data_IF_761617966565
#
_entry.id   IF_761617966565
#
_cell.length_a   1.000
_cell.length_b   1.000
_cell.length_c   1.000
_cell.angle_alpha   90.00
_cell.angle_beta   90.00
_cell.angle_gamma   90.00
#
_symmetry.space_group_name_H-M   'P 1'
#
loop_
_entity.id
_entity.type
_entity.pdbx_description
1 polymer ?
#
# COMPACT_ATOMS: atom_id res chain seq x y z
N UNK A 1 0.10 29.47 -15.09
CA UNK A 1 -1.44 29.21 -15.15
C UNK A 1 -2.05 28.50 -14.72
N UNK A 2 -2.89 28.78 -13.41
CA UNK A 2 -4.00 28.25 -12.63
C UNK A 2 -4.60 27.38 -13.33
N UNK A 3 -4.97 26.12 -13.64
CA UNK A 3 -6.05 25.44 -14.44
C UNK A 3 -7.49 25.73 -13.98
N UNK A 4 -8.09 25.90 -15.07
CA UNK A 4 -9.64 26.13 -14.82
C UNK A 4 -10.77 25.70 -13.57
N UNK A 5 -9.94 24.45 -13.40
CA UNK A 5 -10.21 24.09 -12.06
C UNK A 5 -9.62 24.34 -10.90
N UNK A 6 -8.75 25.33 -10.89
CA UNK A 6 -7.90 25.36 -9.56
C UNK A 6 -9.03 27.00 -9.38
N UNK A 7 -9.39 27.72 -10.08
CA UNK A 7 -9.98 28.87 -10.12
C UNK A 7 -11.27 28.59 -9.32
N UNK A 8 -11.97 27.82 -10.02
CA UNK A 8 -13.34 27.02 -9.82
C UNK A 8 -13.57 26.46 -7.97
N UNK A 9 -12.08 26.18 -7.63
CA UNK A 9 -12.21 25.41 -6.02
C UNK A 9 -12.83 23.79 -6.61
N UNK A 10 -13.13 23.66 -7.59
CA UNK A 10 -13.20 22.45 -8.04
C UNK A 10 -12.34 21.14 -7.83
N UNK A 11 -10.74 21.18 -7.52
CA UNK A 11 -9.95 20.45 -6.70
C UNK A 11 -9.82 19.30 -5.86
N UNK A 12 -11.36 20.47 -5.00
CA UNK A 12 -11.60 19.57 -3.72
C UNK A 12 -13.01 18.92 -3.58
N UNK A 13 -13.75 19.16 -5.08
CA UNK A 13 -14.94 18.72 -5.23
C UNK A 13 -14.86 17.08 -5.22
N UNK A 14 -14.31 16.53 -5.64
CA UNK A 14 -13.77 14.72 -5.85
C UNK A 14 -13.56 14.48 -4.63
N UNK A 15 -12.77 15.05 -3.23
CA UNK A 15 -12.14 14.57 -2.87
C UNK A 15 -13.27 14.02 -1.88
N UNK A 16 -14.44 14.13 -1.33
CA UNK A 16 -15.60 13.87 -0.20
C UNK A 16 -15.76 12.50 -0.98
N UNK A 17 -16.53 12.79 -2.15
CA UNK A 17 -16.75 11.19 -2.80
C UNK A 17 -15.93 10.51 -2.80
N UNK A 18 -14.70 10.71 -3.19
CA UNK A 18 -13.03 9.06 -2.81
C UNK A 18 -13.16 9.11 -1.83
N UNK A 19 -13.21 10.71 -0.89
CA UNK A 19 -12.98 9.66 0.78
C UNK A 19 -13.76 8.52 0.90
N UNK A 20 -15.43 8.93 0.59
CA UNK A 20 -16.37 7.90 0.78
C UNK A 20 -16.59 6.84 0.55
N UNK A 21 -16.08 6.47 -0.94
CA UNK A 21 -15.60 5.04 -1.92
C UNK A 21 -14.28 4.65 -1.49
N UNK A 22 -13.28 5.49 -0.53
CA UNK A 22 -12.07 4.92 -0.33
C UNK A 22 -12.74 3.60 1.31
N UNK A 23 -13.16 4.33 1.82
CA UNK A 23 -14.04 3.76 3.55
C UNK A 23 -14.91 2.57 3.13
N UNK A 24 -15.64 2.73 2.08
CA UNK A 24 -16.47 1.74 1.66
C UNK A 24 -15.49 0.87 1.05
N UNK A 25 -14.61 0.86 0.29
CA UNK A 25 -13.27 -0.18 -0.14
C UNK A 25 -12.74 -0.83 0.86
N UNK A 26 -12.81 -0.07 1.95
CA UNK A 26 -11.61 -0.82 3.16
C UNK A 26 -12.65 -1.75 3.60
N UNK A 27 -13.73 -1.26 3.94
CA UNK A 27 -15.12 -2.08 4.56
C UNK A 27 -15.41 -3.11 4.01
N UNK A 28 -15.55 -3.47 2.54
CA UNK A 28 -16.04 -4.66 1.83
C UNK A 28 -14.66 -5.37 1.89
N UNK A 29 -13.65 -4.89 1.45
CA UNK A 29 -12.23 -5.85 1.90
C UNK A 29 -12.37 -6.45 2.86
N UNK A 30 -12.44 -5.78 4.58
CA UNK A 30 -12.44 -6.32 5.44
C UNK A 30 -13.98 -7.50 5.54
N UNK A 31 -15.08 -7.29 4.52
CA UNK A 31 -16.06 -8.20 4.62
C UNK A 31 -15.64 -9.89 3.75
N UNK A 32 -14.31 -9.51 3.09
CA UNK A 32 -13.79 -10.06 2.26
C UNK A 32 -14.40 -10.47 0.73
N UNK A 33 -15.14 -9.09 0.18
CA UNK A 33 -15.70 -8.69 -0.68
C UNK A 33 -14.77 -7.74 -1.64
N UNK A 34 -13.44 -8.87 -2.46
CA UNK A 34 -12.35 -8.41 -2.67
C UNK A 34 -12.45 -7.90 -4.40
N UNK A 35 -13.51 -8.15 -5.02
CA UNK A 35 -13.82 -7.50 -5.81
C UNK A 35 -14.71 -6.06 -6.03
N UNK A 36 -15.79 -6.18 -4.99
CA UNK A 36 -16.64 -4.77 -4.90
C UNK A 36 -15.50 -3.44 -4.26
N UNK A 37 -14.75 -4.09 -3.54
CA UNK A 37 -13.34 -3.70 -2.86
C UNK A 37 -12.59 -2.24 -3.49
N UNK A 38 -12.18 -3.61 -4.64
CA UNK A 38 -11.53 -2.84 -6.48
C UNK A 38 -12.26 -1.81 -6.76
N UNK A 39 -13.47 -1.85 -7.25
CA UNK A 39 -14.32 -1.15 -8.18
C UNK A 39 -14.56 -0.15 -7.18
N UNK A 40 -14.64 0.26 -5.53
CA UNK A 40 -14.74 1.30 -4.69
C UNK A 40 -13.46 1.90 -4.62
N UNK A 41 -12.11 1.01 -4.70
CA UNK A 41 -11.01 1.80 -4.68
C UNK A 41 -10.69 2.47 -6.31
N UNK A 42 -11.33 1.92 -7.45
CA UNK A 42 -10.93 2.35 -8.60
C UNK A 42 -11.85 3.86 -8.85
N UNK A 43 -12.77 4.04 -8.45
CA UNK A 43 -13.70 5.05 -8.38
C UNK A 43 -13.04 5.81 -7.66
N UNK A 44 -12.80 5.72 -6.50
CA UNK A 44 -11.83 7.08 -5.07
C UNK A 44 -10.75 7.29 -5.71
N UNK A 45 -9.58 6.24 -7.04
CA UNK A 45 -8.60 6.79 -7.75
C UNK A 45 -9.18 8.03 -8.66
N UNK A 46 -10.16 7.62 -9.37
CA UNK A 46 -10.32 8.28 -10.54
C UNK A 46 -10.78 9.64 -10.31
N UNK A 47 -11.47 10.34 -8.76
CA UNK A 47 -11.91 11.28 -8.12
C UNK A 47 -10.91 12.03 -8.07
N UNK A 48 -9.89 11.15 -7.19
CA UNK A 48 -8.72 11.57 -5.99
C UNK A 48 -7.61 11.09 -6.89
N UNK A 49 -6.52 11.18 -8.09
CA UNK A 49 -5.52 10.87 -8.64
C UNK A 49 -3.99 10.75 -8.03
N UNK A 50 -4.22 12.19 -7.42
CA UNK A 50 -2.78 12.46 -6.92
C UNK A 50 -3.41 11.68 -4.84
N UNK A 51 -4.35 11.22 -4.37
CA UNK A 51 -4.58 10.54 -3.01
C UNK A 51 -3.76 9.79 -3.61
N UNK A 52 -2.51 8.99 -2.33
CA UNK A 52 -2.32 8.12 -2.25
C UNK A 52 -3.01 6.64 -1.61
N UNK A 53 -4.33 6.93 -1.01
CA UNK A 53 -4.70 5.95 0.25
C UNK A 53 -5.52 4.72 -0.86
N UNK A 54 -6.24 5.12 -2.11
CA UNK A 54 -7.08 4.67 -2.77
C UNK A 54 -5.80 3.83 -3.58
N UNK A 55 -4.84 4.08 -4.00
CA UNK A 55 -3.15 3.25 -4.64
C UNK A 55 -2.83 2.20 -3.94
N UNK A 56 -3.05 2.81 -2.09
CA UNK A 56 -2.88 1.77 -1.32
C UNK A 56 -3.93 0.58 -1.24
N UNK A 57 -5.07 0.95 -1.39
CA UNK A 57 -6.37 -0.34 -1.05
C UNK A 57 -5.95 -1.07 -2.10
N UNK A 58 -5.96 -0.46 -3.47
CA UNK A 58 -5.74 -1.10 -4.76
C UNK A 58 -4.81 -2.22 -4.64
N UNK A 59 -3.58 -1.79 -3.81
CA UNK A 59 -2.28 -2.86 -3.87
C UNK A 59 -2.66 -3.70 -3.17
N UNK A 60 -3.70 -3.25 -2.09
CA UNK A 60 -3.82 -4.93 -0.76
C UNK A 60 -4.98 -5.54 -1.50
N UNK A 61 -5.64 -4.90 -2.79
CA UNK A 61 -6.73 -5.69 -3.19
C UNK A 61 -6.06 -6.78 -4.00
N UNK A 62 -4.84 -6.15 -4.66
CA UNK A 62 -4.33 -6.75 -5.75
C UNK A 62 -3.72 -8.39 -4.98
N UNK A 63 -2.69 -8.04 -3.67
CA UNK A 63 -2.33 -8.98 -2.82
C UNK A 63 -3.33 -10.38 -3.06
N UNK A 64 -4.60 -9.73 -2.19
CA UNK A 64 -5.52 -10.89 -1.76
C UNK A 64 -5.80 -11.50 -2.60
N UNK A 65 -5.82 -10.79 -3.94
CA UNK A 65 -5.93 -11.67 -5.45
C UNK A 65 -4.99 -12.06 -5.78
N UNK A 66 -4.08 -12.50 -5.28
CA UNK A 66 -2.84 -12.80 -5.65
C UNK A 66 -2.13 -12.59 -7.22
N UNK A 67 -1.82 -11.36 -6.92
CA UNK A 67 -1.57 -10.66 -8.41
C UNK A 67 -0.54 -9.67 -8.01
N UNK A 68 0.73 -10.19 -7.56
CA UNK A 68 1.83 -8.96 -6.85
C UNK A 68 2.28 -8.47 -7.76
N UNK A 69 2.13 -8.76 -8.84
CA UNK A 69 2.94 -7.64 -9.95
C UNK A 69 2.22 -6.49 -9.91
N UNK A 70 0.61 -6.63 -9.48
CA UNK A 70 -0.17 -5.33 -9.90
C UNK A 70 -0.03 -4.80 -8.35
N UNK A 71 -0.24 -5.89 -7.60
CA UNK A 71 -0.20 -4.64 -6.01
C UNK A 71 1.38 -4.13 -5.91
N UNK A 72 2.45 -4.79 -6.30
CA UNK A 72 3.65 -3.95 -6.27
C UNK A 72 4.01 -2.15 -7.19
N UNK A 73 2.75 -2.02 -8.28
CA UNK A 73 2.77 -1.04 -9.12
C UNK A 73 1.91 -0.44 -8.21
N UNK A 74 0.81 -0.82 -7.81
CA UNK A 74 -0.26 -0.04 -7.31
C UNK A 74 0.55 0.93 -6.29
N UNK A 75 0.99 -0.18 -5.40
CA UNK A 75 1.73 0.84 -3.99
C UNK A 75 2.76 1.34 -4.40
N UNK A 76 3.86 1.33 -5.68
CA UNK A 76 4.29 2.42 -5.80
C UNK A 76 4.10 3.61 -6.03
N UNK A 77 2.92 3.55 -6.55
CA UNK A 77 2.11 4.70 -7.09
C UNK A 77 1.77 5.73 -5.88
N UNK A 78 1.19 5.31 -4.78
CA UNK A 78 1.05 5.66 -3.53
C UNK A 78 2.37 6.12 -3.20
N UNK A 79 3.35 5.16 -2.94
CA UNK A 79 4.81 5.80 -2.16
C UNK A 79 5.41 7.27 -2.97
N UNK A 80 4.79 6.91 -4.50
CA UNK A 80 5.77 8.25 -5.29
C UNK A 80 4.51 9.52 -5.42
N UNK A 81 3.82 9.44 -4.25
CA UNK A 81 2.43 10.34 -4.42
C UNK A 81 3.15 11.54 -2.88
N UNK A 82 3.37 12.86 -3.34
CA UNK A 82 3.84 13.32 -1.83
C UNK A 82 2.42 14.34 -1.67
N UNK A 83 2.26 13.63 -0.68
CA UNK A 83 0.99 14.39 0.62
C UNK A 83 1.13 14.08 1.66
N UNK A 84 1.27 15.36 2.33
CA UNK A 84 1.90 15.70 3.93
C UNK A 84 0.70 15.09 5.04
N UNK A 85 -1.01 14.74 4.28
CA UNK A 85 -1.49 14.44 5.19
C UNK A 85 -1.43 12.50 4.99
N UNK A 86 -0.26 11.81 4.80
CA UNK A 86 -0.96 10.65 4.37
C UNK A 86 0.41 9.53 4.82
N UNK A 87 0.94 9.64 5.65
CA UNK A 87 2.59 9.01 6.91
C UNK A 87 1.51 7.75 6.93
N UNK A 88 0.78 7.73 7.66
CA UNK A 88 0.30 6.10 7.62
C UNK A 88 -0.16 5.22 6.31
N UNK A 89 -1.08 6.02 5.45
CA UNK A 89 -0.99 4.90 4.46
C UNK A 89 0.50 5.04 3.38
N UNK A 90 0.95 6.17 3.71
CA UNK A 90 2.16 6.01 3.09
C UNK A 90 3.60 4.52 3.66
N UNK A 91 3.30 4.69 5.09
CA UNK A 91 3.70 3.02 5.60
C UNK A 91 2.85 2.19 5.28
N UNK A 92 1.99 1.79 4.81
CA UNK A 92 0.83 0.79 4.96
C UNK A 92 1.54 0.54 3.41
N UNK A 93 1.29 1.05 2.50
CA UNK A 93 1.83 1.11 1.23
C UNK A 93 3.94 0.52 0.77
N UNK A 94 4.56 1.08 2.18
CA UNK A 94 5.81 0.63 1.63
C UNK A 94 5.70 -0.77 2.36
N UNK A 95 5.16 -1.05 3.41
CA UNK A 95 4.77 -2.74 4.05
C UNK A 95 3.99 -3.56 2.63
N UNK A 96 3.34 -3.01 1.84
CA UNK A 96 2.49 -3.90 0.86
C UNK A 96 3.39 -4.02 -0.16
N UNK A 97 3.98 -3.32 -0.90
CA UNK A 97 4.88 -2.95 -1.40
C UNK A 97 6.32 -4.26 -1.36
N UNK A 98 6.46 -4.33 0.19
CA UNK A 98 7.34 -5.15 0.57
C UNK A 98 7.04 -6.72 0.29
N UNK A 99 5.45 -6.47 0.56
CA UNK A 99 4.89 -8.53 0.88
C UNK A 99 4.84 -8.70 -0.54
N UNK A 100 4.46 -7.63 -1.57
CA UNK A 100 4.23 -7.91 -3.33
C UNK A 100 5.50 -8.27 -3.70
N UNK A 101 6.79 -8.18 -3.11
CA UNK A 101 7.98 -8.07 -3.32
C UNK A 101 8.68 -9.23 -3.22
N UNK A 102 8.64 -9.54 -1.61
CA UNK A 102 8.56 -10.98 -1.24
C UNK A 102 7.57 -12.42 -2.07
N UNK A 103 6.11 -12.14 -2.87
CA UNK A 103 5.79 -12.82 -3.45
C UNK A 103 6.23 -12.56 -4.68
N UNK A 104 6.91 -11.91 -5.10
CA UNK A 104 8.00 -11.98 -6.77
C UNK A 104 9.55 -12.92 -6.32
N UNK A 105 9.40 -13.16 -5.08
CA UNK A 105 11.29 -13.89 -4.98
C UNK A 105 12.25 -12.62 -4.99
N UNK A 106 11.46 -11.63 -5.05
CA UNK A 106 12.15 -9.83 -4.49
C UNK A 106 12.92 -9.61 -3.27
N UNK A 107 13.51 -10.62 -3.04
CA UNK A 107 14.00 -10.65 -1.40
C UNK A 107 14.81 -9.15 -0.75
N UNK A 108 15.86 -9.22 -1.38
CA UNK A 108 16.93 -7.48 -1.11
C UNK A 108 15.70 -6.05 -1.29
N UNK A 109 15.06 -6.30 -2.12
CA UNK A 109 13.57 -5.27 -2.51
C UNK A 109 12.82 -5.27 -1.43
N UNK A 110 12.33 -6.61 -0.99
CA UNK A 110 11.22 -6.35 -0.04
C UNK A 110 11.56 -5.79 1.02
N UNK A 111 12.83 -6.29 2.06
CA UNK A 111 13.53 -5.77 3.03
C UNK A 111 13.92 -4.14 3.18
N UNK A 112 13.88 -3.67 2.34
CA UNK A 112 14.12 -2.54 1.90
C UNK A 112 12.56 -1.59 2.69
N UNK A 113 11.97 -2.13 1.47
CA UNK A 113 10.75 -1.66 1.39
C UNK A 113 9.67 -1.77 2.95
N UNK A 114 10.18 -2.85 3.63
CA UNK A 114 10.07 -2.87 4.98
C UNK A 114 10.40 -2.24 6.04
N UNK A 115 11.54 -2.19 5.78
CA UNK A 115 12.73 -0.90 6.61
C UNK A 115 11.65 0.11 6.39
N UNK A 116 11.82 1.06 5.27
CA UNK A 116 11.41 2.42 4.94
C UNK A 116 9.53 2.26 5.88
N UNK A 117 8.85 1.05 5.83
CA UNK A 117 7.54 0.86 6.58
C UNK A 117 7.79 1.54 7.87
N UNK A 118 8.78 0.61 8.60
CA UNK A 118 9.47 0.75 10.07
C UNK A 118 9.29 2.55 10.58
N UNK A 119 10.09 3.06 9.32
CA UNK A 119 11.05 3.88 9.62
C UNK A 119 9.68 5.15 9.70
N UNK A 120 8.78 5.13 8.90
CA UNK A 120 7.69 5.98 8.29
C UNK A 120 6.67 5.78 9.75
N UNK A 121 6.32 4.71 10.33
CA UNK A 121 5.38 3.78 11.08
C UNK A 121 5.89 3.33 12.59
N UNK A 122 7.51 3.73 12.92
CA UNK A 122 7.88 3.02 13.89
C UNK A 122 7.16 2.45 15.28
N UNK A 123 6.63 3.08 15.90
CA UNK A 123 5.16 3.03 17.26
C UNK A 123 3.88 1.97 16.37
N UNK A 124 3.41 2.44 15.18
CA UNK A 124 2.49 1.75 14.65
C UNK A 124 1.81 0.75 13.86
N UNK A 125 0.62 0.19 13.37
CA UNK A 125 0.29 -0.76 12.75
C UNK A 125 1.13 -0.92 11.74
N UNK A 126 1.64 -0.87 10.81
CA UNK A 126 2.35 -0.88 9.35
C UNK A 126 3.81 -1.09 10.14
N UNK A 127 4.11 -0.77 10.55
CA UNK A 127 5.75 -0.53 11.19
C UNK A 127 5.90 -1.91 12.32
N UNK A 128 4.97 -2.14 13.37
CA UNK A 128 4.70 -3.34 13.93
C UNK A 128 4.77 -4.49 12.64
N UNK A 129 3.76 -4.31 12.00
CA UNK A 129 3.78 -5.50 10.71
C UNK A 129 5.03 -5.80 10.32
N UNK A 130 5.45 -4.98 9.40
CA UNK A 130 6.55 -4.54 8.74
C UNK A 130 7.95 -5.20 9.64
N UNK A 131 8.07 -4.86 11.14
CA UNK A 131 8.88 -5.78 11.82
C UNK A 131 8.57 -7.14 11.85
N UNK A 132 7.95 -7.66 12.11
CA UNK A 132 6.94 -9.02 12.14
C UNK A 132 7.34 -9.50 10.68
N UNK A 133 7.29 -9.11 9.61
CA UNK A 133 7.87 -10.14 8.66
C UNK A 133 9.22 -10.03 8.61
N UNK A 134 9.96 -8.93 8.43
CA UNK A 134 11.61 -8.87 8.84
C UNK A 134 11.97 -9.71 9.84
N UNK A 135 11.65 -10.09 10.77
CA UNK A 135 11.97 -11.15 11.68
C UNK A 135 11.84 -12.56 10.88
N UNK A 136 10.83 -12.44 10.28
CA UNK A 136 10.55 -13.69 10.06
C UNK A 136 11.74 -14.11 9.00
N UNK A 137 11.71 -13.39 8.31
CA UNK A 137 12.85 -13.66 6.83
C UNK A 137 13.93 -13.79 7.82
N UNK A 138 14.40 -13.15 8.35
CA UNK A 138 15.72 -12.80 9.07
C UNK A 138 16.10 -14.64 9.77
N UNK A 139 14.69 -15.13 10.31
CA UNK A 139 14.91 -16.28 11.07
C UNK A 139 14.87 -17.76 9.94
N UNK A 140 14.40 -17.46 8.83
CA UNK A 140 14.23 -18.64 7.64
C UNK A 140 15.77 -18.43 7.16
N UNK A 141 16.64 -17.43 6.84
CA UNK A 141 18.16 -17.09 6.32
C UNK A 141 18.75 -18.09 7.66
N UNK A 142 18.58 -17.56 8.93
CA UNK A 142 19.64 -18.16 9.96
C UNK A 142 19.49 -19.78 9.57
N UNK A 143 17.88 -20.47 9.28
CA UNK A 143 17.73 -21.38 9.28
C UNK A 143 18.59 -22.24 8.14
N UNK A 144 18.31 -21.35 7.11
CA UNK A 144 19.06 -21.67 5.80
C UNK A 144 20.65 -22.10 5.66
N UNK A 145 21.24 -20.94 6.64
CA UNK A 145 22.88 -21.35 6.80
C UNK A 145 23.31 -22.03 7.65
N UNK A 146 22.22 -22.68 8.62
CA UNK A 146 22.45 -23.65 9.65
C UNK A 146 22.38 -24.92 8.48
N UNK A 147 21.70 -25.72 7.97
CA UNK A 147 21.49 -26.90 6.87
C UNK A 147 22.99 -26.93 5.97
N UNK A 148 23.38 -26.05 5.52
CA UNK A 148 24.53 -25.70 4.29
C UNK A 148 25.52 -25.91 5.39
N UNK A 149 25.48 -26.10 6.70
CA UNK A 149 27.14 -26.03 7.43
C UNK A 149 26.92 -27.47 8.08
N UNK A 150 25.97 -28.48 7.76
CA UNK A 150 26.20 -29.49 8.34
C UNK A 150 26.31 -30.83 6.96
#
# INVERSE_FOLDING_TARGET
MATLATQLGLEDAGYEPARYLTEAGYFLLGCGHVDEAASAFEGARLLAPKDPVPHTGLAEVFLAQGKPRKAERAATRACDTVSESSGAALAYAWLIRGDARMQLGQARPSVQAWRNAIHLDEHGPAGRLARGRLNDWNELQQARGADRST
#
